data_IF_875280110658
#
_entry.id   IF_875280110658
#
_cell.length_a   1.000
_cell.length_b   1.000
_cell.length_c   1.000
_cell.angle_alpha   90.00
_cell.angle_beta   90.00
_cell.angle_gamma   90.00
#
_symmetry.space_group_name_H-M   'P 1'
#
loop_
_entity.id
_entity.type
_entity.pdbx_description
1 polymer ?
#
# COMPACT_ATOMS: atom_id res chain seq x y z
N UNK A 1 14.49 4.79 2.42
CA UNK A 1 14.28 5.96 1.59
C UNK A 1 15.12 6.97 2.69
N UNK A 2 15.66 8.57 2.14
CA UNK A 2 15.90 9.57 2.23
C UNK A 2 15.01 9.88 3.65
N UNK A 3 14.20 9.59 3.75
CA UNK A 3 13.27 10.48 4.61
C UNK A 3 12.29 9.30 5.72
N UNK A 4 13.20 8.03 6.21
CA UNK A 4 13.25 7.31 7.09
C UNK A 4 13.55 7.96 8.78
N UNK A 5 14.43 9.10 8.80
CA UNK A 5 13.99 9.78 10.00
C UNK A 5 13.55 10.94 9.68
N UNK A 6 12.78 11.43 8.96
CA UNK A 6 11.99 12.58 8.77
C UNK A 6 10.62 12.44 10.15
N UNK A 7 10.33 13.51 10.72
CA UNK A 7 9.10 13.46 11.29
C UNK A 7 7.89 13.21 9.92
N UNK A 8 6.65 13.34 10.37
CA UNK A 8 5.72 13.23 9.79
C UNK A 8 5.72 14.37 8.23
N UNK A 9 5.85 15.84 9.60
CA UNK A 9 5.54 17.11 9.18
C UNK A 9 6.60 17.23 8.08
N UNK A 10 8.19 16.42 8.58
CA UNK A 10 9.07 17.07 7.53
C UNK A 10 9.03 15.65 5.98
N UNK A 11 8.51 14.69 6.26
CA UNK A 11 8.02 14.34 4.96
C UNK A 11 7.41 14.57 4.21
N UNK A 12 6.11 15.15 5.03
CA UNK A 12 5.35 16.21 3.87
C UNK A 12 5.55 17.15 3.24
N UNK A 13 6.71 18.01 4.11
CA UNK A 13 7.29 19.00 3.38
C UNK A 13 8.05 18.58 2.38
N UNK A 14 9.07 17.50 2.25
CA UNK A 14 10.00 17.03 1.34
C UNK A 14 9.15 16.32 0.23
N UNK A 15 8.18 15.63 0.60
CA UNK A 15 7.10 15.24 -0.54
C UNK A 15 6.47 16.29 -1.71
N UNK A 16 5.94 17.59 -0.50
CA UNK A 16 5.28 18.72 -1.62
C UNK A 16 6.42 19.46 -2.31
N UNK A 17 7.94 19.58 -1.98
CA UNK A 17 9.09 20.37 -2.48
C UNK A 17 9.60 19.24 -3.63
N UNK A 18 9.71 17.86 -3.15
CA UNK A 18 10.41 17.29 -4.09
C UNK A 18 9.57 16.33 -5.13
N UNK A 19 8.77 15.55 -4.90
CA UNK A 19 7.97 14.78 -5.50
C UNK A 19 6.66 15.09 -6.19
N UNK A 20 6.13 16.04 -5.59
CA UNK A 20 5.27 16.89 -6.20
C UNK A 20 5.11 17.41 -7.61
N UNK A 21 6.52 17.98 -7.80
CA UNK A 21 6.43 18.47 -9.24
C UNK A 21 6.63 17.55 -10.21
N UNK A 22 7.28 16.21 -9.66
CA UNK A 22 7.53 14.95 -10.82
C UNK A 22 5.97 14.22 -10.61
N UNK A 23 5.35 14.18 -10.21
CA UNK A 23 3.74 13.72 -9.85
C UNK A 23 2.91 14.24 -10.98
N UNK A 24 3.17 15.68 -10.74
CA UNK A 24 2.35 16.88 -11.56
C UNK A 24 2.98 16.89 -13.40
N UNK A 25 3.97 16.96 -13.23
CA UNK A 25 4.70 16.18 -14.80
C UNK A 25 4.33 14.91 -15.05
N UNK A 26 4.46 13.96 -14.02
CA UNK A 26 3.82 12.61 -14.96
C UNK A 26 2.06 12.92 -15.07
N UNK A 27 1.61 13.56 -14.37
CA UNK A 27 0.39 13.39 -14.93
C UNK A 27 0.05 14.59 -15.91
N UNK A 28 0.29 15.21 -16.30
CA UNK A 28 0.63 16.40 -17.22
C UNK A 28 1.27 15.61 -18.62
N UNK A 29 2.12 14.85 -18.24
CA UNK A 29 2.22 13.50 -19.39
C UNK A 29 1.11 12.57 -20.07
N UNK A 30 0.44 11.95 -18.75
CA UNK A 30 -0.63 10.62 -18.77
C UNK A 30 -1.77 11.08 -19.25
N UNK A 31 -2.07 12.57 -18.82
CA UNK A 31 -2.95 13.16 -19.66
C UNK A 31 -3.20 13.31 -21.37
N UNK A 32 -1.87 12.98 -21.88
CA UNK A 32 -1.45 13.59 -23.42
C UNK A 32 -1.73 12.24 -23.78
N UNK A 33 -1.84 11.33 -23.04
CA UNK A 33 -1.74 9.73 -23.91
C UNK A 33 -2.91 9.54 -24.40
N UNK A 34 -3.22 8.92 -25.51
CA UNK A 34 -4.86 8.71 -26.40
C UNK A 34 -4.45 7.16 -26.68
N UNK A 35 -4.05 6.09 -26.18
CA UNK A 35 -4.03 4.97 -26.24
C UNK A 35 -4.89 3.99 -26.79
N UNK A 36 -5.03 3.80 -28.13
CA UNK A 36 -6.03 2.39 -29.05
C UNK A 36 -7.21 1.89 -27.84
N UNK A 37 -7.95 1.97 -27.98
CA UNK A 37 -8.91 1.02 -26.93
C UNK A 37 -9.36 -0.52 -27.57
N UNK A 38 -9.13 -0.84 -25.83
CA UNK A 38 -9.12 -2.56 -25.59
C UNK A 38 -7.43 -2.80 -25.23
N UNK A 39 -6.14 -1.91 -25.52
CA UNK A 39 -5.39 -1.90 -25.39
C UNK A 39 -4.43 -2.39 -24.30
N UNK A 40 -3.74 -2.92 -23.72
CA UNK A 40 -3.54 -3.27 -22.22
C UNK A 40 -2.73 -1.52 -21.27
N UNK A 41 -2.29 -0.67 -22.48
CA UNK A 41 -2.17 0.21 -22.08
C UNK A 41 -3.00 1.25 -21.83
N UNK A 42 -4.74 1.54 -22.93
CA UNK A 42 -5.44 2.15 -22.62
C UNK A 42 -6.19 1.24 -21.10
N UNK A 43 -6.36 0.28 -20.60
CA UNK A 43 -6.32 -0.49 -19.25
C UNK A 43 -5.44 0.73 -18.26
N UNK A 44 -4.07 0.24 -18.34
CA UNK A 44 -3.22 1.51 -17.26
C UNK A 44 -3.19 2.60 -17.50
N UNK A 45 -3.47 3.30 -18.22
CA UNK A 45 -4.19 4.82 -18.33
C UNK A 45 -5.40 4.76 -17.55
N UNK A 46 -6.23 4.32 -18.06
CA UNK A 46 -7.77 4.80 -17.50
C UNK A 46 -7.64 4.13 -15.98
N UNK A 47 -6.73 2.91 -15.58
CA UNK A 47 -6.79 2.97 -14.24
C UNK A 47 -5.38 4.25 -13.21
N UNK A 48 -4.54 4.20 -13.72
CA UNK A 48 -4.23 5.24 -13.27
C UNK A 48 -4.85 6.79 -13.71
N UNK A 49 -5.54 7.22 -14.21
CA UNK A 49 -6.38 8.67 -14.07
C UNK A 49 -7.52 8.47 -13.04
N UNK A 50 -7.97 7.01 -12.95
CA UNK A 50 -9.54 6.58 -12.22
C UNK A 50 -8.89 7.07 -10.40
N UNK A 51 -7.36 6.69 -10.46
CA UNK A 51 -6.74 6.80 -9.15
C UNK A 51 -5.78 7.86 -8.07
N UNK A 52 -6.09 8.83 -9.61
CA UNK A 52 -5.49 10.08 -9.33
C UNK A 52 -5.88 10.67 -7.79
N UNK A 53 -6.67 11.05 -7.32
CA UNK A 53 -7.03 11.61 -6.23
C UNK A 53 -6.87 10.73 -5.23
N UNK A 54 -7.08 9.55 -4.92
CA UNK A 54 -6.80 8.59 -4.18
C UNK A 54 -5.04 8.71 -3.77
N UNK A 55 -4.05 8.52 -4.88
CA UNK A 55 -3.18 8.71 -5.17
C UNK A 55 -2.41 9.65 -4.64
N UNK A 56 -2.80 11.07 -4.49
CA UNK A 56 -2.39 12.30 -4.39
C UNK A 56 -2.74 12.13 -3.24
N UNK A 57 -3.20 12.13 -1.88
CA UNK A 57 -3.80 11.92 -0.67
C UNK A 57 -2.12 11.79 0.32
N UNK A 58 -1.47 10.65 -0.53
CA UNK A 58 -0.08 10.70 0.12
C UNK A 58 0.39 11.28 0.58
N UNK A 59 0.80 12.75 -0.47
CA UNK A 59 1.27 13.70 -0.02
C UNK A 59 1.02 14.93 0.66
N UNK A 60 -0.75 14.75 1.28
CA UNK A 60 -1.07 15.48 2.45
C UNK A 60 -0.86 14.72 3.66
N UNK A 61 -0.32 13.64 3.78
CA UNK A 61 0.21 13.21 4.82
C UNK A 61 1.29 12.53 5.22
N UNK A 62 2.38 13.27 5.95
CA UNK A 62 3.14 12.07 6.22
C UNK A 62 3.34 10.90 6.88
N UNK A 63 2.57 10.43 7.43
CA UNK A 63 1.66 9.20 8.00
C UNK A 63 1.67 8.17 7.08
N UNK A 64 0.97 8.55 5.76
CA UNK A 64 0.58 7.50 4.46
C UNK A 64 1.91 7.52 3.85
N UNK A 65 1.79 5.78 3.18
CA UNK A 65 3.23 5.46 2.54
C UNK A 65 2.89 5.36 1.39
N UNK A 66 3.38 5.76 0.26
CA UNK A 66 3.53 5.86 -1.05
C UNK A 66 3.30 4.26 -1.93
N UNK A 67 4.35 3.35 -0.98
CA UNK A 67 4.17 1.69 -1.22
C UNK A 67 3.59 1.31 0.02
N UNK A 68 3.05 0.16 -0.55
CA UNK A 68 1.85 -1.09 -0.06
C UNK A 68 2.96 -2.19 0.76
N UNK A 69 4.40 -2.13 0.26
CA UNK A 69 5.51 -2.78 0.81
C UNK A 69 5.17 -3.47 2.45
N UNK A 70 4.71 -2.67 3.05
CA UNK A 70 4.55 -2.65 4.43
C UNK A 70 2.73 -3.67 4.55
N UNK A 71 2.12 -3.58 4.18
CA UNK A 71 0.74 -4.25 3.56
C UNK A 71 1.07 -5.62 3.24
N UNK A 72 1.68 -5.38 1.72
CA UNK A 72 2.65 -7.33 1.63
C UNK A 72 3.18 -7.84 2.60
N UNK A 73 3.72 -7.17 3.04
CA UNK A 73 4.90 -7.51 4.29
C UNK A 73 3.82 -8.48 5.43
N UNK A 74 3.11 -7.83 5.87
CA UNK A 74 1.76 -8.29 6.43
C UNK A 74 1.26 -9.30 6.40
N UNK A 75 0.81 -9.40 5.01
CA UNK A 75 0.07 -10.51 4.85
C UNK A 75 0.77 -11.25 4.37
N UNK A 76 2.49 -11.35 4.17
CA UNK A 76 2.96 -12.53 3.63
C UNK A 76 2.55 -13.80 4.26
N UNK A 77 3.15 -13.94 5.47
CA UNK A 77 2.94 -15.03 6.43
C UNK A 77 1.80 -15.74 6.60
N UNK A 78 0.60 -15.12 6.15
CA UNK A 78 -0.67 -15.84 5.40
C UNK A 78 -0.75 -16.22 4.56
N UNK A 79 -0.39 -16.03 3.68
CA UNK A 79 -0.09 -16.12 2.09
C UNK A 79 0.63 -17.83 1.75
N UNK A 80 1.82 -17.54 2.56
CA UNK A 80 2.52 -18.49 2.71
C UNK A 80 2.30 -20.04 3.81
N UNK A 81 1.83 -19.35 4.21
CA UNK A 81 0.94 -20.36 5.65
C UNK A 81 -0.70 -21.38 4.71
N UNK A 82 -0.99 -20.24 3.87
CA UNK A 82 -2.27 -21.11 3.56
C UNK A 82 -1.98 -22.08 2.59
N UNK A 83 -1.05 -21.90 1.86
CA UNK A 83 -0.19 -22.81 1.36
C UNK A 83 0.01 -24.44 2.08
N UNK A 84 0.06 -24.51 3.34
CA UNK A 84 0.37 -25.85 4.06
C UNK A 84 -0.67 -25.97 4.99
N UNK A 85 -1.97 -24.99 5.05
CA UNK A 85 -2.85 -25.25 5.61
C UNK A 85 -3.47 -26.67 5.13
N UNK A 86 -3.34 -27.81 5.25
CA UNK A 86 -4.51 -28.96 5.03
C UNK A 86 -6.05 -28.88 5.07
N UNK A 87 -5.94 -28.19 5.88
CA UNK A 87 -7.65 -27.84 6.81
C UNK A 87 -8.27 -26.34 6.47
N UNK A 88 -7.64 -25.41 5.95
CA UNK A 88 -8.29 -24.17 5.75
C UNK A 88 -9.32 -23.94 4.38
N UNK A 89 -10.40 -25.51 4.70
CA UNK A 89 -11.06 -25.33 3.48
C UNK A 89 -12.32 -24.97 3.84
N UNK A 90 -12.87 -24.03 5.13
CA UNK A 90 -14.37 -23.32 5.14
C UNK A 90 -13.83 -21.22 5.84
N UNK A 91 -14.81 -21.17 4.54
CA UNK A 91 -15.02 -19.74 4.94
C UNK A 91 -14.98 -19.10 6.52
N UNK A 92 -15.58 -20.07 7.17
CA UNK A 92 -15.50 -19.51 8.79
C UNK A 92 -13.54 -19.71 9.29
N UNK A 93 -13.22 -21.02 8.80
CA UNK A 93 -11.68 -21.26 9.45
C UNK A 93 -11.03 -19.26 8.95
N UNK A 94 -11.49 -19.61 7.89
CA UNK A 94 -10.74 -18.28 6.71
C UNK A 94 -10.66 -16.99 7.58
N UNK A 95 -11.95 -16.99 8.27
CA UNK A 95 -12.45 -15.66 9.06
C UNK A 95 -11.59 -15.49 10.07
N UNK A 96 -11.79 -17.01 10.84
CA UNK A 96 -10.83 -16.98 12.27
C UNK A 96 -9.58 -16.76 12.18
N UNK A 97 -8.88 -17.27 11.42
CA UNK A 97 -7.41 -16.79 10.81
C UNK A 97 -7.20 -15.70 10.48
N UNK A 98 -7.96 -15.23 9.41
CA UNK A 98 -7.69 -13.62 9.56
C UNK A 98 -7.87 -12.35 11.20
N UNK A 99 -9.16 -13.24 12.03
CA UNK A 99 -9.08 -12.20 12.92
C UNK A 99 -7.68 -12.16 13.49
N UNK A 100 -7.38 -13.22 14.45
CA UNK A 100 -6.17 -13.82 14.90
C UNK A 100 -4.81 -13.27 14.42
N UNK A 101 -4.60 -13.07 13.11
CA UNK A 101 -3.39 -12.48 12.57
C UNK A 101 -3.63 -11.50 12.45
N UNK A 102 -4.59 -10.66 12.15
CA UNK A 102 -5.04 -9.40 12.58
C UNK A 102 -4.45 -8.58 14.21
N UNK A 103 -5.11 -9.39 15.01
CA UNK A 103 -4.59 -9.05 16.53
C UNK A 103 -3.11 -9.01 16.97
N UNK A 104 -2.41 -10.30 15.81
CA UNK A 104 -1.06 -10.29 16.24
C UNK A 104 -0.39 -9.25 15.61
N UNK A 105 -0.30 -8.93 14.16
CA UNK A 105 -0.02 -7.74 13.38
C UNK A 105 -0.03 -6.52 13.86
N UNK A 106 -1.51 -6.42 14.65
CA UNK A 106 -1.80 -4.95 15.23
C UNK A 106 -1.10 -5.23 16.81
N UNK A 107 -0.27 -6.09 17.25
CA UNK A 107 0.71 -6.22 18.69
C UNK A 107 1.66 -5.84 18.08
N UNK A 108 2.11 -6.50 17.36
CA UNK A 108 3.77 -6.08 16.53
C UNK A 108 3.60 -4.87 16.29
N UNK A 109 2.69 -4.08 15.53
CA UNK A 109 2.89 -2.78 15.03
C UNK A 109 2.67 -1.37 16.53
N UNK A 110 2.43 -2.16 17.30
CA UNK A 110 2.36 -1.45 19.05
C UNK A 110 3.82 -1.84 19.78
N UNK A 111 4.81 -2.54 18.91
CA UNK A 111 5.52 -3.15 20.12
C UNK A 111 5.10 -3.90 20.77
N UNK A 112 4.18 -4.60 21.25
CA UNK A 112 3.67 -5.72 22.17
C UNK A 112 4.63 -6.99 21.59
N UNK A 113 5.02 -7.80 23.12
CA UNK A 113 5.87 -9.17 22.80
C UNK A 113 4.78 -9.94 22.45
N UNK A 114 4.88 -10.74 21.11
CA UNK A 114 3.42 -11.61 20.61
C UNK A 114 3.97 -13.18 20.74
N UNK A 115 5.44 -13.25 20.79
CA UNK A 115 6.30 -14.45 21.65
C UNK A 115 6.08 -14.64 22.84
N UNK A 116 6.39 -13.95 24.21
CA UNK A 116 6.33 -14.53 25.11
C UNK A 116 4.76 -14.46 26.05
N UNK A 117 4.18 -15.15 25.37
CA UNK A 117 2.86 -15.01 26.32
C UNK A 117 3.35 -17.28 26.84
#
# INVERSE_FOLDING_TARGET
SKTKKHTAEQRKQFRLEKEKPILDAFWNWLEQQHPNKGTRLAKAVNYAQNRKDTLMTYLEDGHCSLSNNLSENAIRPFTIGRKNWLFSASPKGATASAIVYTMVEMAKANDLNTINI
#
